data_IF_251699103268
#
_entry.id   IF_251699103268
#
_cell.length_a   1.000
_cell.length_b   1.000
_cell.length_c   1.000
_cell.angle_alpha   90.00
_cell.angle_beta   90.00
_cell.angle_gamma   90.00
#
_symmetry.space_group_name_H-M   'P 1'
#
loop_
_entity.id
_entity.type
_entity.pdbx_description
1 polymer ?
#
# COMPACT_ATOMS: atom_id res chain seq x y z
N UNK A 1 10.55 2.01 14.45
CA UNK A 1 10.40 2.40 13.39
C UNK A 1 10.85 2.14 12.05
N UNK A 2 10.49 1.85 10.72
CA UNK A 2 11.27 2.06 9.82
C UNK A 2 11.64 3.27 9.15
N UNK A 3 13.17 3.47 9.19
CA UNK A 3 13.82 4.96 9.29
C UNK A 3 13.47 5.88 8.15
N UNK A 4 12.99 4.93 6.83
CA UNK A 4 12.63 5.30 5.90
C UNK A 4 11.12 5.94 5.42
N UNK A 5 10.12 5.82 5.94
CA UNK A 5 9.23 6.52 5.82
C UNK A 5 8.47 7.31 6.89
N UNK A 6 9.36 7.78 7.70
CA UNK A 6 9.16 8.83 9.03
C UNK A 6 8.79 9.97 8.37
N UNK A 7 8.82 10.19 7.23
CA UNK A 7 8.53 11.74 6.46
C UNK A 7 7.01 11.70 5.43
N UNK A 8 7.03 10.63 5.04
CA UNK A 8 6.16 10.38 3.50
C UNK A 8 4.56 10.22 4.55
N UNK A 9 3.86 10.69 3.85
CA UNK A 9 2.21 10.66 3.93
C UNK A 9 1.58 9.41 3.57
N UNK A 10 0.68 8.91 4.14
CA UNK A 10 0.00 7.42 3.92
C UNK A 10 0.19 6.83 2.68
N UNK A 11 -0.55 7.49 1.69
CA UNK A 11 -0.52 7.13 0.08
C UNK A 11 0.55 7.07 -0.24
N UNK A 12 1.58 8.23 -0.13
CA UNK A 12 2.65 7.80 -0.92
C UNK A 12 3.55 6.41 -0.43
N UNK A 13 3.73 5.84 1.02
CA UNK A 13 4.14 4.88 1.84
C UNK A 13 3.16 3.72 1.25
N UNK A 14 1.85 3.96 0.50
CA UNK A 14 0.96 3.04 0.01
C UNK A 14 1.66 3.07 -1.35
N UNK A 15 1.71 3.88 -2.50
CA UNK A 15 2.29 4.02 -3.87
C UNK A 15 3.61 3.06 -3.71
N UNK A 16 4.53 3.28 -3.08
CA UNK A 16 6.33 3.07 -2.62
C UNK A 16 5.97 1.43 -2.45
N UNK A 17 4.81 0.60 -2.04
CA UNK A 17 4.87 -0.50 -1.63
C UNK A 17 4.21 -1.11 -2.62
N UNK A 18 3.54 -0.35 -3.47
CA UNK A 18 2.62 -1.02 -4.35
C UNK A 18 3.48 -1.20 -5.80
N UNK A 19 4.25 -0.10 -5.86
CA UNK A 19 5.08 0.26 -7.54
C UNK A 19 6.56 -0.11 -6.93
N UNK A 20 6.98 0.31 -6.01
CA UNK A 20 9.00 0.66 -5.51
C UNK A 20 8.96 1.79 -5.32
N UNK A 21 9.89 2.19 -4.49
CA UNK A 21 10.62 3.58 -4.06
C UNK A 21 10.92 4.13 -4.96
N UNK A 22 11.78 3.24 -6.22
CA UNK A 22 12.37 3.97 -6.93
C UNK A 22 11.68 4.57 -8.10
N UNK A 23 10.60 3.71 -8.08
CA UNK A 23 9.44 4.05 -8.77
C UNK A 23 8.61 5.99 -8.87
N UNK A 24 8.37 5.65 -7.39
CA UNK A 24 8.04 7.37 -6.72
C UNK A 24 9.19 8.12 -6.71
N UNK A 25 10.33 7.78 -6.60
CA UNK A 25 11.44 9.20 -6.64
C UNK A 25 11.53 9.54 -7.91
N UNK A 26 11.57 8.49 -8.98
CA UNK A 26 11.38 8.63 -10.36
C UNK A 26 10.25 9.31 -10.69
N UNK A 27 8.89 8.89 -10.51
CA UNK A 27 7.49 10.11 -10.89
C UNK A 27 7.72 11.45 -10.53
N UNK A 28 8.49 11.78 -9.14
CA UNK A 28 8.06 12.63 -8.40
C UNK A 28 9.15 13.82 -8.92
N UNK A 29 10.59 12.95 -9.33
CA UNK A 29 11.87 13.81 -9.50
C UNK A 29 11.41 14.66 -10.87
N UNK A 30 10.84 13.48 -12.20
CA UNK A 30 10.27 14.16 -13.18
C UNK A 30 9.39 14.99 -13.24
N UNK A 31 8.72 15.08 -12.36
CA UNK A 31 7.61 15.76 -12.05
C UNK A 31 6.00 15.18 -12.76
N UNK A 32 6.23 13.85 -13.02
CA UNK A 32 5.24 12.82 -13.73
C UNK A 32 4.09 13.08 -12.50
N UNK A 33 4.21 12.85 -11.50
CA UNK A 33 3.22 12.27 -10.49
C UNK A 33 2.01 13.74 -10.64
N UNK A 34 0.96 13.09 -10.60
CA UNK A 34 -0.26 13.77 -10.62
C UNK A 34 -0.42 14.22 -9.38
N UNK A 35 -0.70 15.98 -9.00
CA UNK A 35 -0.92 16.75 -8.16
C UNK A 35 -1.94 15.83 -6.87
N UNK A 36 -2.93 15.41 -7.62
CA UNK A 36 -4.25 14.75 -6.82
C UNK A 36 -3.65 13.46 -6.46
N UNK A 37 -2.68 12.85 -6.91
CA UNK A 37 -2.48 11.00 -6.39
C UNK A 37 -2.55 10.42 -4.99
N UNK A 38 -2.96 11.44 -3.93
CA UNK A 38 -3.34 11.09 -2.74
C UNK A 38 -4.90 10.83 -2.50
N UNK A 39 -5.72 11.82 -3.40
CA UNK A 39 -6.81 11.48 -4.01
C UNK A 39 -7.52 10.37 -4.48
N UNK A 40 -6.54 9.63 -5.53
CA UNK A 40 -6.43 8.85 -6.35
C UNK A 40 -6.53 7.43 -5.30
N UNK A 41 -5.34 7.35 -4.49
CA UNK A 41 -5.36 6.63 -4.19
C UNK A 41 -6.50 5.99 -3.37
N UNK A 42 -7.22 7.01 -2.23
CA UNK A 42 -8.37 6.70 -1.52
C UNK A 42 -9.88 6.17 -2.25
N UNK A 43 -9.81 6.75 -3.39
CA UNK A 43 -10.96 6.71 -4.32
C UNK A 43 -10.47 5.01 -4.99
N UNK A 44 -9.26 5.07 -5.67
CA UNK A 44 -9.01 3.64 -5.64
C UNK A 44 -9.16 3.06 -4.22
N UNK A 45 -8.89 2.92 -3.28
CA UNK A 45 -8.98 1.80 -2.19
C UNK A 45 -10.88 1.48 -2.23
N UNK A 46 -11.28 2.60 -1.95
CA UNK A 46 -12.83 2.63 -1.70
C UNK A 46 -13.71 1.69 -2.57
N UNK A 47 -13.28 1.96 -3.96
CA UNK A 47 -13.50 1.20 -4.64
C UNK A 47 -13.51 -0.28 -4.96
N UNK A 48 -12.27 -0.94 -4.22
CA UNK A 48 -12.12 -1.75 -4.37
C UNK A 48 -12.44 -2.71 -3.10
N UNK A 49 -13.00 -1.97 -2.00
CA UNK A 49 -14.06 -2.23 -0.96
C UNK A 49 -15.46 -2.57 -1.34
N UNK A 50 -15.65 -1.80 -2.20
CA UNK A 50 -17.30 -1.81 -2.66
C UNK A 50 -16.85 -2.89 -3.30
N UNK A 51 -16.55 -3.19 -4.23
CA UNK A 51 -16.76 -3.84 -5.59
C UNK A 51 -16.47 -5.45 -4.80
N UNK A 52 -15.88 -5.52 -3.72
CA UNK A 52 -15.22 -6.60 -2.99
C UNK A 52 -13.98 -7.22 -3.47
N UNK A 53 -13.56 -6.69 -4.16
CA UNK A 53 -11.62 -6.86 -4.89
C UNK A 53 -10.90 -7.10 -3.81
N UNK A 54 -11.16 -6.37 -2.52
CA UNK A 54 -10.49 -6.38 -1.05
C UNK A 54 -11.56 -6.41 -0.19
N UNK A 55 -10.76 -7.62 1.08
CA UNK A 55 -11.53 -7.54 1.97
C UNK A 55 -11.53 -6.29 3.06
N UNK A 56 -12.39 -6.19 4.24
CA UNK A 56 -12.13 -4.96 5.54
C UNK A 56 -10.53 -5.45 5.87
N UNK A 57 -10.91 -6.67 6.25
CA UNK A 57 -9.51 -7.16 6.50
C UNK A 57 -8.47 -6.84 6.12
N UNK A 58 -8.26 -7.12 4.89
CA UNK A 58 -7.16 -6.69 3.75
C UNK A 58 -7.18 -5.18 3.61
N UNK A 59 -7.89 -4.63 3.78
CA UNK A 59 -7.81 -3.05 4.24
C UNK A 59 -7.18 -2.64 5.26
N UNK A 60 -7.78 -3.34 6.16
CA UNK A 60 -6.89 -3.07 7.53
C UNK A 60 -5.10 -3.76 7.90
N UNK A 61 -5.17 -4.08 6.85
CA UNK A 61 -3.61 -4.85 6.81
C UNK A 61 -2.95 -3.41 5.90
N UNK A 62 -3.57 -3.37 5.18
CA UNK A 62 -3.00 -2.37 4.26
C UNK A 62 -2.82 -0.98 5.03
N UNK A 63 -3.92 -0.87 5.88
CA UNK A 63 -3.98 0.49 6.66
C UNK A 63 -2.92 0.44 7.66
N UNK A 64 -2.62 -0.65 8.59
CA UNK A 64 -1.61 -0.59 9.24
C UNK A 64 -0.15 -1.03 8.88
N UNK A 65 0.05 -1.33 7.27
CA UNK A 65 1.44 -1.02 6.72
C UNK A 65 1.92 0.27 5.96
N UNK A 66 0.74 0.73 5.67
CA UNK A 66 1.00 2.25 4.87
C UNK A 66 0.68 3.26 5.58
N UNK A 67 0.95 3.32 6.98
CA UNK A 67 0.62 4.78 7.97
C UNK A 67 -0.66 5.19 7.71
N UNK A 68 -1.50 4.90 6.90
CA UNK A 68 -2.95 5.39 7.54
C UNK A 68 -3.62 5.50 8.86
N UNK A 69 -2.91 4.76 9.70
CA UNK A 69 -3.20 4.55 11.13
C UNK A 69 -1.91 5.21 11.59
N UNK A 70 -2.11 5.66 13.01
CA UNK A 70 -0.60 6.14 13.56
C UNK A 70 0.46 6.13 14.01
N UNK A 71 0.60 4.71 13.41
CA UNK A 71 2.29 4.55 13.00
C UNK A 71 2.52 2.89 11.70
N UNK A 72 3.05 2.89 11.35
CA UNK A 72 3.61 1.98 10.44
C UNK A 72 3.89 0.71 11.29
N UNK A 73 3.15 -0.79 11.40
CA UNK A 73 3.41 -1.55 11.71
C UNK A 73 4.56 -2.70 11.48
N UNK A 74 5.00 -2.87 11.41
CA UNK A 74 6.64 -3.85 11.78
C UNK A 74 5.66 -5.35 11.02
N UNK A 75 6.50 -6.05 9.80
CA UNK A 75 6.02 -7.38 10.01
C UNK A 75 6.24 -8.53 10.91
N UNK A 76 6.81 -8.00 12.06
CA UNK A 76 7.27 -8.68 13.31
C UNK A 76 5.63 -8.23 14.13
N UNK A 77 5.37 -6.95 14.04
CA UNK A 77 3.82 -6.76 15.03
C UNK A 77 3.11 -7.45 14.14
N UNK A 78 2.36 -7.38 13.01
CA UNK A 78 1.74 -7.76 11.83
C UNK A 78 1.43 -9.68 12.51
N UNK A 79 2.81 -10.53 12.40
CA UNK A 79 2.82 -11.82 12.50
C UNK A 79 1.93 -12.04 13.82
N UNK A 80 1.99 -11.11 14.75
CA UNK A 80 1.10 -11.68 15.67
C UNK A 80 -0.12 -10.97 15.91
N UNK A 81 -0.69 -10.55 15.19
CA UNK A 81 -1.97 -10.17 14.84
C UNK A 81 -2.74 -11.27 14.05
N UNK A 82 -3.53 -12.00 14.89
CA UNK A 82 -4.26 -13.25 14.59
C UNK A 82 -5.53 -13.54 13.64
N UNK A 83 -5.90 -12.29 13.73
CA UNK A 83 -7.29 -11.90 12.65
C UNK A 83 -6.75 -11.93 11.40
N UNK A 84 -5.52 -11.84 10.75
CA UNK A 84 -5.38 -11.66 9.88
C UNK A 84 -4.35 -13.20 9.28
N UNK A 85 -4.51 -14.07 10.18
CA UNK A 85 -4.04 -15.39 9.76
C UNK A 85 -5.10 -16.80 10.19
N UNK A 86 -6.24 -16.31 10.57
CA UNK A 86 -6.89 -17.11 11.07
C UNK A 86 -6.92 -18.05 12.57
N UNK A 87 -6.85 -16.69 13.79
CA UNK A 87 -6.91 -16.73 14.93
C UNK A 87 -5.42 -17.78 15.58
N UNK A 88 -4.56 -17.72 14.65
CA UNK A 88 -2.98 -18.11 14.93
C UNK A 88 -2.06 -16.79 14.61
N UNK A 89 -0.76 -16.52 15.51
CA UNK A 89 -0.10 -16.13 15.10
C UNK A 89 0.82 -17.13 14.21
N UNK A 90 1.55 -16.15 13.62
CA UNK A 90 2.68 -16.82 11.80
C UNK A 90 3.99 -16.28 12.28
N UNK A 91 4.75 -16.78 11.69
CA UNK A 91 6.56 -16.24 11.43
C UNK A 91 6.13 -15.03 10.60
N UNK A 92 7.13 -13.91 10.46
CA UNK A 92 7.75 -12.98 10.17
C UNK A 92 7.75 -13.03 8.55
N UNK A 93 7.88 -14.20 8.15
CA UNK A 93 8.38 -14.59 6.46
C UNK A 93 6.49 -15.00 5.89
N UNK A 94 5.62 -15.55 6.97
CA UNK A 94 4.36 -16.01 6.32
C UNK A 94 3.66 -14.61 6.42
N UNK A 95 4.11 -13.54 7.54
CA UNK A 95 3.20 -12.10 7.47
C UNK A 95 4.02 -11.47 6.50
N UNK A 96 5.63 -11.60 5.72
CA UNK A 96 5.87 -11.21 4.27
C UNK A 96 5.33 -11.68 3.52
N UNK A 97 4.65 -12.77 2.84
CA UNK A 97 4.34 -13.56 1.87
C UNK A 97 3.12 -12.79 2.08
N UNK A 98 2.49 -12.78 2.99
CA UNK A 98 0.72 -12.58 3.25
C UNK A 98 0.85 -10.91 2.42
N UNK A 99 1.94 -10.22 2.73
CA UNK A 99 1.59 -8.88 1.40
C UNK A 99 2.18 -8.46 0.88
N UNK A 100 2.98 -9.51 0.45
CA UNK A 100 3.82 -9.76 -1.28
C UNK A 100 2.33 -10.37 -2.31
N UNK A 101 1.41 -10.84 -1.55
CA UNK A 101 0.31 -11.41 -2.47
C UNK A 101 -0.45 -10.28 -2.39
N UNK A 102 -0.67 -9.81 -1.14
CA UNK A 102 -2.22 -8.98 -1.55
C UNK A 102 -1.40 -7.98 -2.36
N UNK A 103 -0.52 -7.52 -2.46
CA UNK A 103 0.21 -5.82 -3.38
C UNK A 103 0.58 -6.47 -4.39
N UNK A 104 0.45 -7.85 -4.85
CA UNK A 104 0.46 -7.86 -6.17
C UNK A 104 -1.22 -8.42 -6.94
N UNK A 105 -2.31 -8.64 -5.91
CA UNK A 105 -3.45 -8.30 -6.66
C UNK A 105 -4.10 -6.98 -6.88
N UNK A 106 -3.33 -6.09 -5.66
CA UNK A 106 -3.66 -4.85 -5.52
C UNK A 106 -2.87 -3.91 -6.86
N UNK A 107 -1.71 -4.72 -7.53
CA UNK A 107 -1.54 -4.07 -8.74
C UNK A 107 -1.75 -4.76 -9.80
N UNK A 108 -2.57 -6.02 -9.82
CA UNK A 108 -3.46 -6.09 -11.02
C UNK A 108 -4.74 -5.02 -10.96
N UNK A 109 -5.46 -4.54 -9.93
CA UNK A 109 -5.89 -3.50 -10.56
C UNK A 109 -6.07 -1.81 -10.46
N UNK A 110 -4.68 -1.77 -9.46
CA UNK A 110 -4.28 -0.70 -9.53
C UNK A 110 -3.12 -0.27 -10.51
N UNK A 111 -2.83 0.61 -11.43
CA UNK A 111 -1.86 0.56 -11.79
C UNK A 111 -1.17 1.85 -12.11
N UNK A 112 0.12 2.02 -12.30
CA UNK A 112 1.32 2.99 -12.47
C UNK A 112 0.74 4.73 -13.01
N UNK A 113 -0.06 4.18 -14.35
CA UNK A 113 -0.42 4.91 -14.94
C UNK A 113 -1.48 5.91 -14.61
N UNK A 114 -2.14 5.52 -13.64
CA UNK A 114 -3.71 6.44 -12.97
C UNK A 114 -2.91 7.13 -12.02
N UNK A 115 -1.87 7.29 -12.08
CA UNK A 115 -1.10 8.19 -10.89
C UNK A 115 -0.35 9.47 -11.73
N UNK A 116 -0.02 8.96 -12.84
CA UNK A 116 1.38 9.79 -13.51
C UNK A 116 0.32 10.75 -14.54
N UNK A 117 0.70 12.03 -15.03
CA UNK A 117 0.35 12.93 -16.00
C UNK A 117 0.37 12.15 -17.14
N UNK A 118 -0.78 12.45 -18.03
CA UNK A 118 -0.90 11.55 -19.47
C UNK A 118 0.27 12.38 -19.90
N UNK A 119 1.40 11.25 -20.16
CA UNK A 119 2.78 12.13 -21.26
C UNK A 119 1.90 11.48 -22.68
N UNK A 120 1.73 13.14 -23.22
CA UNK A 120 1.70 13.15 -24.56
C UNK A 120 3.11 13.63 -25.43
N UNK A 121 2.96 12.16 -26.23
CA UNK A 121 4.19 11.60 -27.06
C UNK A 121 3.55 12.07 -28.56
#
# INVERSE_FOLDING_TARGET
MHPRYDYYDAETVFLCRLFSDEWYIAAKSNGWLLPKYRSIVGEKLSELIENGSITPLELEFIELRCHFRERIYSHKEIAHMKEFFGRKAVSITTARLHEVKLFRKLRKAIKAKDFLKPVII
#
